data_IF_482891648868
#
_entry.id   IF_482891648868
#
_cell.length_a   1.000
_cell.length_b   1.000
_cell.length_c   1.000
_cell.angle_alpha   90.00
_cell.angle_beta   90.00
_cell.angle_gamma   90.00
#
_symmetry.space_group_name_H-M   'P 1'
#
loop_
_entity.id
_entity.type
_entity.pdbx_description
1 polymer ?
#
# COMPACT_ATOMS: atom_id res chain seq x y z
N UNK A 1 -17.47 -0.91 -17.33
CA UNK A 1 -16.40 -0.39 -17.97
C UNK A 1 -15.91 0.87 -17.35
N UNK A 2 -14.91 0.65 -16.35
CA UNK A 2 -14.48 1.64 -15.57
C UNK A 2 -14.28 2.40 -16.66
N UNK A 3 -13.91 4.08 -16.50
CA UNK A 3 -13.21 4.75 -17.53
C UNK A 3 -11.92 5.03 -17.14
N UNK A 4 -11.02 4.57 -17.69
CA UNK A 4 -9.47 4.66 -17.52
C UNK A 4 -9.04 5.93 -16.84
N UNK A 5 -8.79 6.06 -15.64
CA UNK A 5 -8.28 6.95 -14.56
C UNK A 5 -7.03 7.76 -15.65
N UNK A 6 -6.94 7.87 -16.45
CA UNK A 6 -5.92 8.53 -17.20
C UNK A 6 -6.62 9.62 -17.89
N UNK A 7 -7.30 10.73 -17.34
CA UNK A 7 -7.16 11.63 -17.85
C UNK A 7 -5.72 12.88 -17.76
N UNK A 8 -5.03 12.97 -18.70
CA UNK A 8 -3.76 13.54 -18.76
C UNK A 8 -4.35 14.89 -18.71
N UNK A 9 -4.69 15.37 -17.32
CA UNK A 9 -5.17 16.77 -16.73
C UNK A 9 -3.57 17.74 -16.64
N UNK A 10 -3.48 18.91 -17.53
CA UNK A 10 -1.86 19.26 -17.48
C UNK A 10 -1.76 19.45 -15.86
N UNK A 11 -0.39 19.11 -15.76
CA UNK A 11 0.04 19.98 -14.52
C UNK A 11 0.07 21.10 -14.33
N UNK A 12 -0.77 21.86 -13.70
CA UNK A 12 -1.18 23.14 -14.18
C UNK A 12 0.17 23.93 -13.03
N UNK A 13 1.18 24.19 -13.42
CA UNK A 13 2.07 25.23 -12.73
C UNK A 13 1.55 26.25 -11.62
N UNK A 14 1.30 26.12 -10.82
CA UNK A 14 0.82 27.28 -9.72
C UNK A 14 -0.39 27.15 -9.16
N UNK A 15 -0.78 25.55 -9.11
CA UNK A 15 -2.56 25.51 -8.27
C UNK A 15 -1.76 25.27 -7.05
N UNK A 16 -2.42 26.87 -6.16
CA UNK A 16 -2.36 26.86 -5.10
C UNK A 16 -2.80 25.70 -4.18
N UNK A 17 -3.67 24.82 -4.20
CA UNK A 17 -3.91 24.20 -3.47
C UNK A 17 -4.09 22.28 -4.35
N UNK A 18 -3.21 21.62 -3.82
CA UNK A 18 -2.98 19.75 -4.68
C UNK A 18 -3.81 19.06 -4.08
N UNK A 19 -4.71 18.35 -4.51
CA UNK A 19 -5.27 16.95 -4.04
C UNK A 19 -5.35 15.79 -4.87
N UNK A 20 -4.54 16.13 -5.78
CA UNK A 20 -3.98 15.13 -6.71
C UNK A 20 -3.46 13.68 -6.13
N UNK A 21 -2.60 13.58 -5.47
CA UNK A 21 -1.97 12.55 -5.49
C UNK A 21 -1.35 12.87 -3.93
N UNK A 22 -0.87 12.07 -3.00
CA UNK A 22 0.11 12.10 -1.83
C UNK A 22 1.51 11.83 -2.07
N UNK A 23 1.35 11.02 -3.41
CA UNK A 23 2.67 10.60 -3.95
C UNK A 23 3.51 12.39 -5.07
N UNK A 24 2.88 13.17 -4.67
CA UNK A 24 2.74 14.81 -5.35
C UNK A 24 3.03 15.29 -4.25
N UNK A 25 3.44 14.83 -3.00
CA UNK A 25 3.54 16.18 -2.03
C UNK A 25 5.22 16.28 -1.30
N UNK A 26 5.78 17.17 -1.03
CA UNK A 26 7.11 17.19 -0.31
C UNK A 26 7.89 15.79 0.25
N UNK A 27 9.18 15.46 0.28
CA UNK A 27 9.97 14.84 1.18
C UNK A 27 10.22 16.17 2.71
N UNK A 28 9.78 14.71 3.78
CA UNK A 28 9.86 15.24 4.88
C UNK A 28 11.54 15.96 5.38
N UNK A 29 11.95 16.80 5.77
CA UNK A 29 13.27 16.87 5.86
C UNK A 29 13.83 16.09 6.85
N UNK A 30 13.83 15.06 7.85
CA UNK A 30 14.38 14.08 8.52
C UNK A 30 14.73 13.42 7.11
N UNK A 31 14.45 12.44 6.16
CA UNK A 31 14.33 12.31 5.34
C UNK A 31 15.74 12.86 4.21
N UNK A 32 15.73 14.02 4.20
CA UNK A 32 17.11 15.06 4.01
C UNK A 32 18.12 14.56 4.90
N UNK A 33 17.92 15.05 5.77
CA UNK A 33 19.35 14.72 6.80
C UNK A 33 19.82 13.23 6.83
N UNK A 34 19.05 12.30 6.96
CA UNK A 34 19.26 11.11 7.13
C UNK A 34 20.24 10.90 6.00
N UNK A 35 19.75 11.36 4.29
CA UNK A 35 20.26 11.10 3.18
C UNK A 35 21.74 11.26 3.39
N UNK A 36 21.89 12.75 3.89
CA UNK A 36 22.84 13.03 4.05
C UNK A 36 23.96 12.83 4.99
N UNK A 37 23.50 12.06 6.22
CA UNK A 37 24.02 11.55 7.38
C UNK A 37 24.47 10.35 7.02
N UNK A 38 23.81 9.34 6.17
CA UNK A 38 24.23 8.33 5.27
C UNK A 38 25.05 8.37 3.91
N UNK A 39 25.69 9.68 3.44
CA UNK A 39 26.69 9.52 2.49
C UNK A 39 28.17 9.77 2.65
N UNK A 40 28.44 8.20 3.44
CA UNK A 40 29.48 7.60 4.05
C UNK A 40 30.00 6.69 3.04
N UNK A 41 31.55 6.02 2.86
CA UNK A 41 31.43 4.73 2.49
C UNK A 41 31.01 3.73 3.50
N UNK A 42 30.30 2.92 3.02
CA UNK A 42 30.35 1.98 3.82
C UNK A 42 29.77 -0.03 2.81
N UNK A 43 29.34 -1.01 3.68
CA UNK A 43 29.23 -2.56 2.76
C UNK A 43 28.26 -2.23 1.03
N UNK A 44 28.53 -2.19 0.34
CA UNK A 44 27.39 -2.30 -0.71
C UNK A 44 26.30 -3.01 -0.45
N UNK A 45 24.97 -2.81 -1.50
CA UNK A 45 24.04 -3.52 -1.47
C UNK A 45 22.92 -3.00 -0.14
N UNK A 46 22.70 -4.65 0.72
CA UNK A 46 22.38 -4.54 2.02
C UNK A 46 22.99 -4.85 2.41
N UNK A 47 24.29 -4.67 2.81
CA UNK A 47 25.29 -5.31 3.76
C UNK A 47 25.49 -4.27 4.53
N UNK A 48 25.46 -2.78 4.50
CA UNK A 48 25.51 -2.48 5.43
C UNK A 48 24.82 -2.05 6.85
N UNK A 49 25.27 -1.14 7.96
CA UNK A 49 24.71 -1.21 9.01
C UNK A 49 23.03 -0.81 9.20
N UNK A 50 22.79 -0.19 8.45
CA UNK A 50 21.65 0.59 8.20
C UNK A 50 20.74 -0.25 7.56
N UNK A 51 21.09 -1.26 6.54
CA UNK A 51 20.04 -1.94 6.59
C UNK A 51 20.24 -3.23 7.27
N UNK A 52 21.07 -3.60 8.13
CA UNK A 52 21.06 -5.08 8.87
C UNK A 52 20.42 -4.67 10.19
N UNK A 53 20.21 -3.29 10.42
CA UNK A 53 19.38 -3.37 11.74
C UNK A 53 17.89 -2.80 11.64
N UNK A 54 17.77 -2.98 9.93
CA UNK A 54 15.91 -2.82 9.90
C UNK A 54 15.32 -4.15 10.57
N UNK A 55 16.00 -5.23 10.23
CA UNK A 55 15.04 -6.53 11.01
C UNK A 55 14.57 -5.80 12.60
N UNK A 56 15.96 -6.01 13.26
CA UNK A 56 15.28 -5.38 14.69
C UNK A 56 14.61 -4.26 15.15
N UNK A 57 14.39 -3.07 14.02
CA UNK A 57 13.84 -2.46 14.10
C UNK A 57 12.39 -2.05 13.81
N UNK A 58 12.10 -3.13 13.05
CA UNK A 58 10.47 -3.54 12.77
C UNK A 58 10.32 -4.56 13.44
N UNK A 59 10.89 -5.75 13.99
CA UNK A 59 10.40 -6.38 15.18
C UNK A 59 10.10 -5.88 16.45
N UNK A 60 10.60 -4.26 16.68
CA UNK A 60 10.66 -3.33 17.74
C UNK A 60 8.99 -3.04 17.42
N UNK A 61 8.80 -2.33 16.26
CA UNK A 61 7.40 -2.09 16.47
C UNK A 61 6.39 -2.89 15.83
N UNK A 62 6.56 -3.95 15.74
CA UNK A 62 5.54 -5.10 15.63
C UNK A 62 5.53 -5.81 16.32
N UNK A 63 6.39 -5.85 17.46
CA UNK A 63 6.02 -6.45 18.52
C UNK A 63 6.47 -8.23 18.94
N UNK A 64 6.68 -8.38 17.14
CA UNK A 64 7.36 -9.78 16.63
C UNK A 64 8.20 -9.84 15.70
N UNK A 65 9.19 -10.86 15.52
CA UNK A 65 10.12 -11.06 15.13
C UNK A 65 9.69 -10.32 13.23
N UNK A 66 10.44 -9.72 12.62
CA UNK A 66 10.52 -9.38 11.23
C UNK A 66 11.86 -9.94 10.42
N UNK A 67 11.88 -10.15 8.98
CA UNK A 67 12.52 -9.98 8.45
C UNK A 67 12.68 -9.06 7.50
N UNK A 68 13.13 -7.81 7.33
CA UNK A 68 12.25 -6.61 6.38
C UNK A 68 13.45 -5.85 5.06
N UNK A 69 13.09 -6.16 3.77
CA UNK A 69 14.21 -6.09 2.47
C UNK A 69 13.31 -4.47 2.06
N UNK A 70 13.79 -3.38 2.04
CA UNK A 70 13.74 -2.13 1.03
C UNK A 70 13.55 -2.45 -0.19
N UNK A 71 12.86 -1.46 -0.87
CA UNK A 71 12.52 -1.25 -2.26
C UNK A 71 12.59 -0.06 -2.81
N UNK A 72 12.56 0.44 -3.69
CA UNK A 72 12.00 1.69 -4.65
C UNK A 72 10.84 1.91 -5.00
N UNK A 73 9.77 1.17 -4.54
CA UNK A 73 8.58 1.53 -4.79
C UNK A 73 7.42 0.00 -4.61
N UNK A 74 6.44 0.84 -4.21
CA UNK A 74 5.29 0.17 -3.98
C UNK A 74 4.53 -1.65 -5.09
N UNK A 75 4.32 -1.04 -5.98
CA UNK A 75 4.77 -2.25 -7.10
C UNK A 75 5.77 -3.10 -7.01
N UNK A 76 7.05 -3.19 -6.61
CA UNK A 76 8.18 -3.71 -6.64
C UNK A 76 7.92 -4.08 -4.72
N UNK A 77 7.55 -4.25 -4.31
CA UNK A 77 7.35 -4.28 -2.74
C UNK A 77 6.44 -5.37 -2.75
N UNK A 78 4.73 -4.79 -3.40
CA UNK A 78 3.58 -6.27 -3.67
C UNK A 78 3.84 -7.29 -4.44
N UNK A 79 4.53 -6.49 -5.74
CA UNK A 79 4.92 -8.41 -7.10
C UNK A 79 6.03 -8.88 -5.97
N UNK A 80 6.98 -8.42 -5.19
CA UNK A 80 8.19 -9.23 -4.45
C UNK A 80 7.61 -9.88 -3.54
N UNK A 81 6.83 -9.61 -2.68
CA UNK A 81 6.07 -10.07 -1.59
C UNK A 81 5.09 -11.26 -2.19
N UNK A 82 4.33 -11.39 -2.84
CA UNK A 82 3.35 -12.16 -3.54
C UNK A 82 4.24 -13.06 -4.30
N UNK A 83 5.49 -12.92 -5.30
CA UNK A 83 6.14 -13.90 -5.64
C UNK A 83 6.31 -14.95 -4.74
N UNK A 84 6.69 -14.54 -3.23
CA UNK A 84 7.58 -15.69 -2.60
C UNK A 84 6.45 -16.76 -2.29
N UNK A 85 4.94 -16.31 -1.94
CA UNK A 85 4.06 -17.23 -2.10
C UNK A 85 3.36 -17.46 -2.69
N UNK A 86 3.40 -17.24 -4.13
CA UNK A 86 2.48 -18.08 -5.36
C UNK A 86 3.13 -18.18 -6.46
N UNK A 87 3.08 -19.64 -6.69
CA UNK A 87 3.66 -20.58 -8.09
C UNK A 87 2.70 -20.03 -8.94
N UNK A 88 3.47 -19.82 -10.54
CA UNK A 88 2.87 -19.79 -11.94
C UNK A 88 2.27 -20.02 -11.79
N UNK A 89 1.56 -21.17 -11.36
CA UNK A 89 0.16 -21.89 -11.29
C UNK A 89 -0.79 -21.51 -10.99
N UNK A 90 -0.32 -20.31 -10.09
CA UNK A 90 -1.69 -19.97 -8.71
C UNK A 90 -2.00 -18.89 -9.00
N UNK A 91 -3.04 -19.07 -8.07
CA UNK A 91 -4.27 -17.43 -8.06
C UNK A 91 -3.92 -16.52 -7.07
N UNK A 92 -3.84 -15.25 -6.85
CA UNK A 92 -4.01 -14.55 -5.64
C UNK A 92 -5.45 -13.86 -5.90
N UNK A 93 -6.74 -14.13 -4.69
CA UNK A 93 -7.51 -13.34 -4.13
C UNK A 93 -7.30 -11.93 -3.89
N UNK A 94 -7.98 -11.11 -4.85
CA UNK A 94 -7.83 -9.77 -4.58
C UNK A 94 -9.14 -9.02 -4.96
N UNK A 95 -9.54 -7.82 -4.20
CA UNK A 95 -10.62 -6.91 -4.58
C UNK A 95 -10.37 -6.34 -6.33
N UNK A 96 -11.62 -6.28 -6.88
CA UNK A 96 -11.19 -5.89 -8.18
C UNK A 96 -11.00 -4.81 -8.39
N UNK A 97 -10.98 -3.48 -7.48
CA UNK A 97 -10.33 -2.01 -7.83
C UNK A 97 -8.62 -2.52 -6.98
N UNK A 98 -8.12 -3.58 -6.65
CA UNK A 98 -7.00 -3.29 -5.71
C UNK A 98 -6.35 -3.18 -6.73
N UNK A 99 -5.40 -2.33 -6.38
CA UNK A 99 -3.67 -1.71 -6.64
C UNK A 99 -3.29 -2.83 -7.82
N UNK A 100 -3.08 -3.70 -7.40
CA UNK A 100 -2.06 -5.02 -8.18
C UNK A 100 -2.93 -5.18 -9.66
N UNK A 101 -4.04 -5.06 -9.42
CA UNK A 101 -5.10 -5.42 -10.53
C UNK A 101 -5.32 -4.19 -11.48
N UNK A 102 -5.44 -3.36 -10.95
CA UNK A 102 -5.87 -1.75 -11.67
C UNK A 102 -4.46 -0.63 -12.19
N UNK A 103 -3.61 -0.45 -11.28
CA UNK A 103 -2.40 0.49 -11.46
C UNK A 103 -1.01 -0.36 -11.47
N UNK A 104 -0.68 -1.61 -11.82
CA UNK A 104 0.65 -1.58 -11.74
C UNK A 104 0.73 -2.21 -13.40
N UNK A 105 0.38 -2.09 -14.25
CA UNK A 105 0.71 -2.51 -15.41
C UNK A 105 1.03 -3.47 -15.17
N UNK A 106 0.19 -4.97 -14.90
CA UNK A 106 0.24 -6.36 -14.93
C UNK A 106 1.48 -6.46 -14.61
N UNK A 107 2.29 -5.72 -13.86
CA UNK A 107 3.90 -6.22 -12.80
C UNK A 107 3.53 -7.43 -12.41
N UNK A 108 2.67 -8.04 -11.47
CA UNK A 108 2.20 -8.77 -10.67
C UNK A 108 2.31 -10.43 -11.88
N UNK A 109 1.56 -10.14 -12.37
CA UNK A 109 1.59 -11.52 -13.58
C UNK A 109 3.04 -11.96 -14.45
N UNK A 110 3.38 -10.80 -14.65
CA UNK A 110 5.62 -10.59 -14.80
C UNK A 110 6.09 -11.42 -13.73
N UNK A 111 5.97 -10.72 -12.68
CA UNK A 111 6.68 -11.02 -11.81
C UNK A 111 7.01 -12.56 -10.95
N UNK A 112 5.39 -12.97 -10.63
CA UNK A 112 4.71 -14.39 -10.70
C UNK A 112 4.80 -15.49 -11.43
N UNK A 113 5.22 -14.81 -13.34
CA UNK A 113 5.42 -15.87 -13.85
C UNK A 113 4.42 -16.17 -14.88
N UNK A 114 3.34 -15.49 -14.90
CA UNK A 114 1.46 -15.97 -15.33
C UNK A 114 0.75 -16.04 -14.23
N UNK A 115 1.35 -16.30 -12.66
CA UNK A 115 0.03 -16.36 -11.73
C UNK A 115 -1.31 -15.29 -11.81
N UNK A 116 -2.58 -15.78 -11.76
CA UNK A 116 -3.66 -15.47 -12.00
C UNK A 116 -3.92 -14.16 -10.94
N UNK A 117 -4.99 -13.48 -11.16
CA UNK A 117 -5.26 -12.73 -10.23
C UNK A 117 -6.80 -13.07 -10.22
N UNK A 118 -7.48 -13.77 -8.93
CA UNK A 118 -8.82 -13.84 -9.03
C UNK A 118 -9.84 -12.91 -8.00
N UNK A 119 -10.53 -12.35 -8.97
CA UNK A 119 -10.88 -10.96 -8.60
C UNK A 119 -12.98 -11.12 -7.89
N UNK A 120 -12.19 -10.60 -6.56
CA UNK A 120 -13.46 -10.49 -5.65
C UNK A 120 -14.02 -9.26 -5.50
N UNK A 121 -15.09 -9.11 -5.25
CA UNK A 121 -15.98 -7.59 -5.37
C UNK A 121 -16.14 -7.49 -3.73
N UNK A 122 -16.15 -6.25 -2.97
CA UNK A 122 -17.20 -5.80 -1.82
C UNK A 122 -17.13 -4.47 -1.65
N UNK A 123 -17.79 -4.18 -0.66
CA UNK A 123 -17.66 -2.67 -0.12
C UNK A 123 -16.44 -2.12 0.11
N UNK A 124 -16.50 -0.75 -0.15
CA UNK A 124 -15.04 0.31 -0.34
C UNK A 124 -14.19 -0.25 -0.39
N UNK A 125 -13.89 -1.22 -1.33
CA UNK A 125 -12.86 -1.58 -1.72
C UNK A 125 -12.08 -2.95 -0.88
N UNK A 126 -13.11 -3.16 0.33
CA UNK A 126 -12.52 -4.25 1.11
C UNK A 126 -13.25 -5.60 0.82
N UNK A 127 -12.25 -6.74 1.34
CA UNK A 127 -13.04 -8.24 1.27
C UNK A 127 -13.26 -8.56 2.95
N UNK A 128 -14.41 -9.59 2.24
CA UNK A 128 -14.66 -10.31 3.22
C UNK A 128 -14.59 -11.56 3.38
N UNK A 129 -14.40 -12.71 4.39
CA UNK A 129 -14.78 -14.11 4.29
C UNK A 129 -15.52 -14.81 3.51
N UNK A 130 -16.77 -14.19 3.42
CA UNK A 130 -18.29 -14.65 2.10
C UNK A 130 -17.17 -14.06 0.32
N UNK A 131 -16.93 -13.15 0.55
CA UNK A 131 -16.80 -12.06 -0.92
C UNK A 131 -15.04 -13.44 -1.01
N UNK A 132 -14.50 -13.79 -0.66
CA UNK A 132 -13.06 -14.91 -0.75
C UNK A 132 -13.82 -16.58 -1.14
N UNK A 133 -14.53 -16.97 0.11
CA UNK A 133 -15.29 -17.82 -0.72
C UNK A 133 -16.44 -18.31 -1.81
N UNK A 134 -17.00 -16.77 -1.93
CA UNK A 134 -17.50 -16.98 -3.65
C UNK A 134 -16.46 -17.12 -4.77
N UNK A 135 -15.75 -16.59 -4.69
CA UNK A 135 -14.08 -16.89 -5.76
C UNK A 135 -13.65 -18.48 -5.38
N UNK A 136 -13.70 -18.57 -4.04
CA UNK A 136 -12.58 -20.13 -4.12
C UNK A 136 -13.56 -21.37 -4.01
N UNK A 137 -14.42 -21.18 -3.03
CA UNK A 137 -15.03 -22.44 -3.29
C UNK A 137 -15.76 -23.17 -4.51
N UNK A 138 -16.36 -21.99 -5.66
CA UNK A 138 -16.21 -22.76 -6.76
C UNK A 138 -15.16 -23.35 -7.68
N UNK A 139 -13.94 -23.15 -7.37
CA UNK A 139 -12.79 -23.77 -7.80
C UNK A 139 -12.37 -24.74 -7.79
N UNK A 140 -12.58 -26.24 -8.81
CA UNK A 140 -12.33 -27.58 -8.56
C UNK A 140 -11.15 -27.97 -8.50
N UNK A 141 -10.97 -28.85 -7.30
CA UNK A 141 -9.18 -28.77 -6.88
C UNK A 141 -9.11 -30.15 -7.99
N UNK A 142 -8.44 -29.81 -9.51
CA UNK A 142 -7.51 -30.22 -10.16
C UNK A 142 -6.94 -29.71 -11.30
N UNK A 143 -6.21 -30.09 -12.08
CA UNK A 143 -4.74 -29.45 -12.65
C UNK A 143 -5.50 -28.72 -13.70
N UNK A 144 -6.82 -28.46 -14.33
CA UNK A 144 -7.51 -27.34 -15.31
C UNK A 144 -7.86 -26.45 -14.41
N UNK A 145 -7.92 -26.23 -13.79
CA UNK A 145 -8.17 -24.77 -12.97
C UNK A 145 -6.94 -24.31 -12.10
N UNK A 146 -6.69 -23.32 -11.89
CA UNK A 146 -5.98 -22.15 -11.24
C UNK A 146 -6.54 -22.35 -9.98
N UNK A 147 -5.33 -22.96 -8.68
CA UNK A 147 -5.34 -23.45 -7.61
C UNK A 147 -5.45 -21.94 -6.66
N UNK A 148 -5.91 -21.44 -5.97
CA UNK A 148 -5.85 -19.93 -4.69
C UNK A 148 -4.83 -20.37 -3.82
N UNK A 149 -3.68 -19.61 -4.22
CA UNK A 149 -2.15 -19.63 -2.92
C UNK A 149 -2.32 -18.57 -2.51
N UNK A 150 -2.71 -17.59 -2.64
CA UNK A 150 -2.73 -16.21 -1.36
C UNK A 150 -3.86 -15.58 -1.63
N UNK A 151 -3.77 -14.32 -0.74
CA UNK A 151 -5.10 -13.57 -0.53
C UNK A 151 -4.29 -12.67 -0.03
N UNK A 152 -4.61 -11.08 -0.69
CA UNK A 152 -4.39 -10.15 -1.22
C UNK A 152 -5.34 -9.01 -0.54
N UNK A 153 -5.12 -8.07 0.48
CA UNK A 153 -5.68 -7.23 1.30
C UNK A 153 -5.20 -5.74 0.77
N UNK A 154 -5.65 -4.95 1.43
CA UNK A 154 -5.31 -2.88 0.90
C UNK A 154 -5.81 -2.62 2.45
N UNK A 155 -4.14 -2.16 3.08
CA UNK A 155 -4.77 -1.25 4.28
C UNK A 155 -3.90 -0.02 4.53
N UNK A 156 -4.77 1.18 4.09
CA UNK A 156 -6.27 1.60 4.06
C UNK A 156 -6.28 0.85 2.62
N UNK A 157 -7.54 0.29 1.98
CA UNK A 157 -8.03 0.39 0.87
C UNK A 157 -8.05 1.55 -0.71
N UNK A 158 -8.36 1.03 -1.63
CA UNK A 158 -8.29 1.85 -2.88
C UNK A 158 -9.31 3.29 -2.45
N UNK A 159 -10.29 2.72 -1.51
CA UNK A 159 -11.35 3.91 -1.41
C UNK A 159 -11.47 4.63 -0.03
N UNK A 160 -10.00 4.82 0.76
CA UNK A 160 -9.97 5.22 1.91
C UNK A 160 -10.56 4.91 2.94
N UNK A 161 -11.47 3.48 2.75
CA UNK A 161 -11.67 2.25 4.09
C UNK A 161 -10.48 1.70 4.73
N UNK A 162 -10.21 1.26 5.99
CA UNK A 162 -9.62 0.42 6.70
C UNK A 162 -10.62 -0.92 7.01
N UNK A 163 -9.49 -1.81 7.20
CA UNK A 163 -10.04 -2.88 8.13
C UNK A 163 -9.91 -2.67 9.54
N UNK A 164 -11.07 -3.17 10.06
CA UNK A 164 -10.94 -3.12 11.18
C UNK A 164 -9.99 -4.25 12.14
N UNK A 165 -9.35 -4.74 13.05
CA UNK A 165 -8.47 -6.24 13.45
C UNK A 165 -9.53 -6.85 13.44
N UNK A 166 -10.54 -6.83 13.87
CA UNK A 166 -11.53 -8.37 13.96
C UNK A 166 -11.82 -8.71 12.48
N UNK A 167 -11.98 -7.45 11.41
CA UNK A 167 -12.09 -7.99 9.83
C UNK A 167 -10.98 -8.76 9.51
N UNK A 168 -9.94 -7.98 9.85
CA UNK A 168 -8.47 -8.55 8.84
C UNK A 168 -8.08 -9.95 9.79
N UNK A 169 -8.39 -10.30 11.24
CA UNK A 169 -8.49 -11.26 11.72
C UNK A 169 -9.42 -13.02 11.48
N UNK A 170 -10.92 -12.24 10.84
CA UNK A 170 -11.42 -12.89 10.21
C UNK A 170 -10.86 -13.55 8.73
N UNK A 171 -10.37 -12.63 8.11
CA UNK A 171 -9.98 -13.06 6.69
C UNK A 171 -8.74 -14.46 7.17
N UNK A 172 -7.87 -13.32 7.69
CA UNK A 172 -6.95 -14.65 8.27
C UNK A 172 -6.98 -15.85 8.82
N UNK A 173 -8.11 -16.38 9.54
CA UNK A 173 -8.74 -17.53 9.99
C UNK A 173 -9.09 -18.26 8.91
N UNK A 174 -10.01 -17.49 7.80
CA UNK A 174 -10.46 -18.03 6.41
C UNK A 174 -9.21 -18.67 5.66
N UNK A 175 -7.77 -17.71 5.32
CA UNK A 175 -6.82 -17.86 5.00
C UNK A 175 -6.26 -19.17 5.42
N UNK A 176 -5.68 -19.48 6.92
CA UNK A 176 -4.95 -20.22 7.72
C UNK A 176 -6.30 -21.78 7.32
N UNK A 177 -7.46 -21.41 7.49
CA UNK A 177 -8.38 -22.64 7.10
C UNK A 177 -8.35 -23.33 5.68
N UNK A 178 -8.07 -22.47 4.30
CA UNK A 178 -8.21 -22.76 3.46
C UNK A 178 -5.96 -22.95 3.09
N UNK A 179 -5.45 -22.93 3.77
CA UNK A 179 -4.21 -22.65 3.37
C UNK A 179 -3.48 -21.82 2.40
N UNK A 180 -3.74 -20.65 2.54
CA UNK A 180 -3.28 -19.85 1.66
C UNK A 180 -2.69 -18.95 2.77
N UNK A 181 -1.77 -18.16 1.50
CA UNK A 181 -1.09 -17.28 2.18
C UNK A 181 -1.44 -15.80 2.36
N UNK A 182 -1.13 -14.88 2.89
CA UNK A 182 -1.88 -13.43 2.92
C UNK A 182 -1.01 -12.33 2.95
N UNK A 183 -1.13 -11.94 1.98
CA UNK A 183 -0.29 -10.32 1.59
C UNK A 183 -1.06 -9.13 2.22
N UNK A 184 -0.78 -7.94 2.74
CA UNK A 184 -1.40 -6.78 2.48
C UNK A 184 -0.82 -5.73 2.11
N UNK A 185 -1.12 -5.10 1.09
CA UNK A 185 -0.79 -3.64 0.70
C UNK A 185 -0.88 -3.01 1.83
N UNK A 186 0.07 -1.96 2.05
CA UNK A 186 0.19 -0.93 3.11
C UNK A 186 0.63 0.10 2.74
N UNK A 187 0.17 0.42 1.08
CA UNK A 187 0.66 1.43 0.85
C UNK A 187 0.37 2.81 1.57
N UNK A 188 -0.92 2.88 2.22
CA UNK A 188 -1.15 3.68 3.00
C UNK A 188 -1.41 2.82 4.61
N UNK A 189 -0.95 2.02 5.19
CA UNK A 189 -1.02 1.57 6.38
C UNK A 189 -0.20 2.57 7.17
N UNK A 190 0.22 3.47 7.03
CA UNK A 190 0.73 4.86 8.13
C UNK A 190 -0.78 5.28 8.28
N UNK A 191 -1.61 6.14 7.23
CA UNK A 191 -3.09 6.37 7.63
C UNK A 191 -3.83 5.63 8.43
N UNK A 192 -3.65 3.96 8.05
CA UNK A 192 -5.12 3.12 8.64
C UNK A 192 -4.65 3.03 10.26
N UNK A 193 -3.12 2.51 10.15
CA UNK A 193 -2.79 3.10 11.93
C UNK A 193 -3.46 4.07 12.78
N UNK A 194 -3.07 5.31 11.87
CA UNK A 194 -3.59 6.59 13.10
C UNK A 194 -5.02 6.72 13.31
N UNK A 195 -5.84 6.24 12.11
CA UNK A 195 -7.40 6.42 12.26
C UNK A 195 -7.81 5.05 12.80
N UNK A 196 -7.07 4.30 13.20
CA UNK A 196 -7.62 2.48 14.18
C UNK A 196 -7.22 3.10 15.59
N UNK A 197 -6.80 4.10 15.61
CA UNK A 197 -6.01 4.82 16.86
C UNK A 197 -4.79 3.17 17.67
N UNK A 198 -4.42 2.32 17.01
CA UNK A 198 -4.00 1.14 16.92
C UNK A 198 -2.67 0.75 16.98
N UNK A 199 -2.12 -0.15 17.43
CA UNK A 199 -1.06 -0.76 17.33
C UNK A 199 -0.42 -0.84 16.05
N UNK A 200 0.92 -1.01 15.39
CA UNK A 200 0.52 -1.93 14.16
C UNK A 200 0.63 -3.05 14.00
N UNK A 201 0.79 -3.84 14.81
CA UNK A 201 0.58 -5.07 15.14
C UNK A 201 -0.47 -5.45 14.97
N UNK A 202 -1.90 -4.75 15.55
CA UNK A 202 -2.67 -5.29 15.84
C UNK A 202 -3.39 -4.52 14.22
N UNK A 203 -3.41 -3.27 13.78
CA UNK A 203 -3.35 -3.01 12.17
C UNK A 203 -2.91 -3.67 10.84
N UNK A 204 -2.22 -4.98 11.27
CA UNK A 204 -1.02 -5.66 10.13
C UNK A 204 -1.93 -7.19 10.21
N UNK A 205 -2.45 -7.50 11.81
CA UNK A 205 -2.85 -8.58 12.11
C UNK A 205 -1.76 -9.76 11.66
N UNK A 206 -2.37 -10.78 11.53
CA UNK A 206 -1.56 -12.28 11.20
C UNK A 206 -1.46 -12.66 10.03
N UNK A 207 -1.10 -11.58 8.93
CA UNK A 207 -0.70 -11.56 7.61
C UNK A 207 0.82 -11.94 7.62
N UNK A 208 1.37 -12.83 6.41
CA UNK A 208 1.98 -13.23 6.23
C UNK A 208 3.62 -12.31 5.68
N UNK A 209 3.04 -11.34 5.09
CA UNK A 209 3.88 -10.37 4.63
C UNK A 209 3.10 -8.73 4.94
N UNK A 210 3.93 -7.74 4.64
CA UNK A 210 3.61 -6.42 4.52
C UNK A 210 3.81 -5.76 3.60
N UNK A 211 3.70 -5.08 2.87
CA UNK A 211 4.56 -4.08 1.83
C UNK A 211 3.99 -2.66 2.67
N UNK A 212 4.69 -2.17 3.25
CA UNK A 212 4.60 -1.02 4.47
C UNK A 212 5.28 0.63 3.72
N UNK A 213 4.40 1.02 2.83
CA UNK A 213 4.51 2.21 2.39
C UNK A 213 4.89 3.54 3.30
N UNK A 214 5.55 4.13 2.82
CA UNK A 214 6.60 5.16 3.36
C UNK A 214 6.34 6.55 2.15
N UNK A 215 6.66 6.17 0.78
CA UNK A 215 6.52 7.30 -0.06
C UNK A 215 5.50 7.97 0.13
N UNK A 216 4.34 7.65 -0.09
CA UNK A 216 2.94 8.50 0.02
C UNK A 216 2.80 9.31 1.16
N UNK A 217 3.67 8.89 2.19
CA UNK A 217 3.91 9.40 3.33
C UNK A 217 4.68 10.44 3.86
N UNK A 218 5.11 10.98 3.30
CA UNK A 218 6.59 11.97 3.29
C UNK A 218 7.90 11.42 2.98
N UNK A 219 7.94 10.40 2.13
CA UNK A 219 9.49 9.23 1.90
C UNK A 219 9.98 10.19 0.54
N UNK A 220 10.92 9.52 0.05
CA UNK A 220 11.25 10.04 -1.21
C UNK A 220 11.47 8.84 -2.22
N UNK A 221 11.78 7.81 -1.56
CA UNK A 221 12.03 6.20 -2.83
C UNK A 221 12.54 5.11 -1.87
N UNK A 222 12.25 5.02 -1.02
CA UNK A 222 12.14 3.45 -0.03
C UNK A 222 11.00 2.97 0.59
N UNK A 223 10.06 1.79 0.15
CA UNK A 223 9.36 1.18 0.80
C UNK A 223 10.10 0.16 1.60
N UNK A 224 9.35 -0.23 2.99
CA UNK A 224 9.31 -1.37 3.10
C UNK A 224 8.82 -2.94 3.02
N UNK A 225 9.35 -4.20 2.51
CA UNK A 225 8.63 -5.31 2.05
C UNK A 225 8.65 -5.91 3.77
N UNK A 226 8.02 -6.15 4.88
CA UNK A 226 7.88 -6.79 5.81
C UNK A 226 7.44 -8.34 5.95
N UNK A 227 8.33 -9.44 6.09
CA UNK A 227 8.18 -10.46 6.51
C UNK A 227 7.62 -11.13 8.02
N UNK A 228 6.62 -11.14 8.31
CA UNK A 228 6.73 -12.12 9.36
C UNK A 228 7.19 -13.35 9.52
N UNK A 229 7.28 -14.23 8.35
CA UNK A 229 7.48 -15.61 8.23
C UNK A 229 9.15 -15.29 7.55
N UNK A 230 9.81 -15.53 8.33
CA UNK A 230 11.66 -15.57 7.51
C UNK A 230 12.22 -16.40 6.24
N UNK A 231 11.16 -17.79 6.09
CA UNK A 231 11.54 -18.70 4.95
C UNK A 231 10.83 -17.87 3.64
N UNK A 232 9.58 -16.82 3.83
CA UNK A 232 9.55 -15.69 2.64
C UNK A 232 10.71 -15.21 2.29
N UNK A 233 11.11 -14.10 3.39
CA UNK A 233 12.56 -13.45 3.21
C UNK A 233 13.56 -13.87 2.26
N UNK A 234 13.86 -15.09 3.01
CA UNK A 234 15.13 -15.88 1.42
C UNK A 234 14.53 -15.95 0.65
N UNK A 235 13.54 -16.07 0.47
CA UNK A 235 13.23 -16.59 -1.22
C UNK A 235 13.33 -14.82 -1.61
N UNK A 236 12.50 -13.91 -0.57
CA UNK A 236 12.40 -12.38 -1.82
C UNK A 236 13.91 -11.92 -2.10
N UNK A 237 14.87 -12.17 -1.38
CA UNK A 237 16.06 -11.50 -1.42
C UNK A 237 16.71 -12.04 -2.70
N UNK A 238 16.80 -13.30 -3.05
CA UNK A 238 17.00 -13.71 -4.63
C UNK A 238 16.15 -13.15 -5.80
N UNK A 239 14.67 -13.35 -5.58
CA UNK A 239 13.67 -12.57 -6.18
C UNK A 239 14.15 -10.90 -6.39
N UNK A 240 14.58 -10.51 -5.54
CA UNK A 240 14.63 -8.83 -5.15
C UNK A 240 16.11 -8.68 -6.28
N UNK A 241 17.31 -9.44 -6.48
CA UNK A 241 18.50 -8.98 -6.91
C UNK A 241 17.85 -9.81 -8.85
N UNK A 242 17.73 -10.36 -8.51
CA UNK A 242 16.90 -10.88 -10.19
C UNK A 242 16.25 -9.88 -10.71
N UNK A 243 15.14 -9.18 -10.23
CA UNK A 243 13.94 -8.48 -10.37
C UNK A 243 15.07 -6.98 -10.78
N UNK A 244 16.25 -6.74 -10.44
CA UNK A 244 16.85 -5.41 -10.59
C UNK A 244 16.45 -4.32 -9.05
N UNK A 245 15.52 -5.02 -8.33
CA UNK A 245 15.60 -4.13 -7.13
C UNK A 245 16.50 -4.21 -6.27
N UNK A 246 17.83 -4.74 -6.22
CA UNK A 246 18.78 -4.62 -5.11
C UNK A 246 19.55 -3.43 -5.75
N UNK A 247 19.86 -2.39 -5.46
CA UNK A 247 20.34 -1.01 -5.68
C UNK A 247 21.84 -1.71 -4.48
N UNK A 248 22.97 -0.87 -5.30
CA UNK A 248 24.67 -0.81 -4.81
C UNK A 248 24.59 0.15 -3.65
N UNK A 249 23.76 0.92 -3.20
CA UNK A 249 23.84 1.66 -2.20
C UNK A 249 22.69 1.99 -1.27
N UNK A 250 21.91 0.56 -0.96
CA UNK A 250 21.40 0.12 -0.09
C UNK A 250 21.18 0.94 1.18
N UNK A 251 22.39 1.54 1.79
CA UNK A 251 22.21 2.30 2.70
C UNK A 251 21.26 3.51 2.74
N UNK A 252 20.72 4.43 1.38
CA UNK A 252 20.09 5.52 1.49
C UNK A 252 18.89 4.95 1.50
N UNK A 253 18.39 4.31 1.09
CA UNK A 253 16.86 3.40 1.06
C UNK A 253 16.82 2.83 2.37
N UNK A 254 17.38 2.38 3.13
CA UNK A 254 17.46 1.93 4.39
C UNK A 254 17.27 3.35 5.37
N UNK A 255 18.18 3.78 5.31
CA UNK A 255 18.20 4.89 6.25
C UNK A 255 17.04 6.38 6.03
N UNK A 256 16.19 6.03 4.92
CA UNK A 256 14.79 6.55 4.70
C UNK A 256 13.73 6.28 5.51
N UNK A 257 14.01 4.88 5.92
CA UNK A 257 12.93 3.98 6.46
C UNK A 257 13.43 4.19 7.89
N UNK A 258 14.48 4.20 8.54
CA UNK A 258 14.73 4.59 9.86
C UNK A 258 14.64 5.70 10.25
N UNK A 259 14.83 6.86 9.52
CA UNK A 259 14.31 8.33 9.48
C UNK A 259 12.50 8.80 9.36
N UNK A 260 12.20 7.23 8.82
CA UNK A 260 10.60 7.94 9.29
C UNK A 260 9.73 7.32 10.44
N UNK A 261 10.76 6.26 10.88
CA UNK A 261 10.30 5.60 12.49
C UNK A 261 10.56 6.01 13.40
N UNK A 262 11.96 7.17 13.02
CA UNK A 262 12.40 8.03 14.43
C UNK A 262 11.37 9.13 14.40
N UNK A 263 11.51 8.86 16.07
CA UNK A 263 10.12 9.98 16.44
C UNK A 263 9.51 10.05 15.79
N UNK A 264 8.43 8.66 15.38
CA UNK A 264 7.20 8.44 15.09
C UNK A 264 6.89 9.30 13.62
N UNK A 265 7.57 9.68 13.11
CA UNK A 265 7.66 10.86 11.79
C UNK A 265 6.10 10.25 11.14
N UNK A 266 6.52 8.73 10.41
CA UNK A 266 5.31 8.08 9.98
C UNK A 266 4.15 8.24 10.10
N UNK A 267 4.00 8.02 11.86
CA UNK A 267 2.60 8.40 12.41
C UNK A 267 2.03 9.62 12.83
N UNK A 268 2.76 10.49 12.33
CA UNK A 268 2.81 12.24 12.76
C UNK A 268 2.08 12.94 11.20
N UNK A 269 2.96 12.30 10.58
CA UNK A 269 2.62 12.65 9.27
C UNK A 269 1.51 12.01 8.60
N UNK A 270 0.87 10.47 8.56
CA UNK A 270 -0.30 10.24 8.58
C UNK A 270 -1.39 10.93 9.59
N UNK A 271 -1.38 11.21 10.56
CA UNK A 271 -2.42 11.72 11.41
C UNK A 271 -2.63 13.11 10.81
N UNK A 272 -2.14 14.04 10.19
CA UNK A 272 -1.77 15.28 9.71
C UNK A 272 -2.90 15.25 8.70
N UNK A 273 -2.16 14.41 7.61
CA UNK A 273 -3.10 14.17 6.70
C UNK A 273 -4.23 13.68 6.53
N UNK A 274 -4.44 12.69 7.89
CA UNK A 274 -6.38 12.18 8.18
C UNK A 274 -6.40 13.80 8.46
N UNK A 275 -6.45 14.04 9.63
CA UNK A 275 -6.84 15.41 10.14
C UNK A 275 -7.77 16.07 8.96
N UNK A 276 -6.40 16.82 8.07
CA UNK A 276 -7.03 17.40 6.91
C UNK A 276 -7.75 16.59 5.57
N UNK A 277 -8.01 15.97 5.57
CA UNK A 277 -9.28 14.67 5.14
C UNK A 277 -10.08 14.79 6.28
N UNK A 278 -10.37 14.75 7.50
CA UNK A 278 -11.40 14.97 7.80
C UNK A 278 -12.43 16.76 7.98
N UNK A 279 -11.28 17.78 8.01
CA UNK A 279 -12.14 18.73 7.49
C UNK A 279 -12.78 18.82 6.50
N UNK A 280 -12.57 18.25 4.93
CA UNK A 280 -12.93 18.32 4.16
C UNK A 280 -14.26 17.53 3.99
N UNK A 281 -13.99 16.62 5.01
CA UNK A 281 -14.79 15.46 4.96
C UNK A 281 -16.01 16.11 5.77
N UNK A 282 -15.55 16.74 7.07
CA UNK A 282 -17.20 17.91 7.85
C UNK A 282 -17.70 18.81 6.93
N UNK A 283 -17.58 18.94 5.82
CA UNK A 283 -17.84 20.05 4.98
C UNK A 283 -18.56 19.61 3.47
N UNK A 284 -18.88 18.45 3.20
CA UNK A 284 -19.16 17.67 2.44
C UNK A 284 -19.81 16.44 2.84
N UNK A 285 -20.33 16.13 4.37
CA UNK A 285 -20.69 14.78 4.34
C UNK A 285 -21.76 13.86 3.92
N UNK A 286 -22.52 14.63 3.15
CA UNK A 286 -23.70 14.32 2.42
C UNK A 286 -23.43 13.52 1.09
N UNK A 287 -22.20 14.19 0.74
CA UNK A 287 -22.06 13.98 -0.61
C UNK A 287 -20.73 12.77 -0.49
N UNK A 288 -19.96 12.25 0.45
CA UNK A 288 -19.22 11.05 0.45
C UNK A 288 -19.52 10.02 0.47
N UNK A 289 -19.00 9.70 -0.75
CA UNK A 289 -19.48 7.63 -1.22
C UNK A 289 -18.89 6.91 -0.38
N UNK A 290 -17.91 7.37 0.62
CA UNK A 290 -16.98 6.43 1.60
C UNK A 290 -17.00 7.24 2.75
N UNK A 291 -17.27 6.27 3.68
CA UNK A 291 -16.53 7.69 4.84
C UNK A 291 -15.20 7.69 4.47
N UNK A 292 -14.44 8.68 5.30
CA UNK A 292 -13.31 9.21 5.78
C UNK A 292 -12.74 8.79 6.41
N UNK A 293 -12.19 7.66 6.18
CA UNK A 293 -11.04 6.59 7.53
C UNK A 293 -9.98 6.67 7.06
N UNK A 294 -9.37 7.26 5.97
CA UNK A 294 -7.70 7.59 5.74
C UNK A 294 -7.74 8.81 5.12
N UNK A 295 -7.22 9.59 4.38
CA UNK A 295 -6.44 10.49 3.74
C UNK A 295 -6.83 10.46 1.99
N UNK A 296 -7.71 9.88 2.06
CA UNK A 296 -8.89 9.72 0.63
C UNK A 296 -10.12 10.22 0.69
N UNK A 297 -10.55 10.34 0.01
CA UNK A 297 -11.67 11.17 -0.04
C UNK A 297 -12.72 10.80 -1.36
N UNK A 298 -14.01 10.61 -2.11
CA UNK A 298 -14.72 10.64 -3.29
C UNK A 298 -15.92 10.94 -2.58
N UNK A 299 -16.14 12.31 -3.32
CA UNK A 299 -16.46 13.31 -3.31
C UNK A 299 -17.74 13.75 -4.44
N UNK A 300 -19.18 13.59 -4.39
CA UNK A 300 -20.05 13.35 -5.48
C UNK A 300 -20.26 14.77 -5.30
N UNK A 301 -19.70 15.54 -6.81
CA UNK A 301 -20.01 16.60 -7.55
C UNK A 301 -19.84 16.51 -9.14
N UNK A 302 -20.89 17.88 -9.75
CA UNK A 302 -21.25 17.75 -10.85
C UNK A 302 -19.89 18.55 -11.57
N UNK A 303 -20.08 18.28 -12.48
CA UNK A 303 -19.25 18.71 -13.72
C UNK A 303 -19.06 20.59 -13.58
N UNK A 304 -19.87 21.06 -13.38
CA UNK A 304 -19.67 22.62 -13.06
C UNK A 304 -19.39 23.14 -12.45
N UNK A 305 -19.14 21.98 -10.57
CA UNK A 305 -18.68 22.44 -9.88
C UNK A 305 -17.21 21.52 -9.69
N UNK A 306 -16.88 20.69 -10.36
CA UNK A 306 -15.50 20.11 -10.48
C UNK A 306 -14.75 21.64 -11.60
N UNK A 307 -15.63 21.75 -12.34
CA UNK A 307 -15.19 23.07 -13.19
C UNK A 307 -14.64 24.48 -12.11
N UNK A 308 -15.91 24.76 -11.58
CA UNK A 308 -15.59 25.89 -10.50
C UNK A 308 -14.26 25.78 -9.31
N UNK A 309 -14.23 24.56 -9.11
CA UNK A 309 -13.35 24.29 -7.83
C UNK A 309 -11.48 24.29 -8.50
N UNK A 310 -11.47 23.82 -10.00
CA UNK A 310 -10.18 24.38 -10.90
C UNK A 310 -10.11 25.64 -11.21
N UNK A 311 -11.26 26.86 -11.44
CA UNK A 311 -11.56 27.99 -11.36
C UNK A 311 -10.29 28.52 -10.43
N UNK A 312 -11.04 27.95 -9.16
CA UNK A 312 -9.99 28.62 -7.74
C UNK A 312 -9.07 28.10 -7.82
N UNK A 313 -8.45 27.38 -8.51
CA UNK A 313 -6.67 26.67 -8.12
C UNK A 313 -6.93 25.28 -7.96
N UNK A 314 -7.90 24.58 -7.59
CA UNK A 314 -7.92 23.16 -6.77
C UNK A 314 -7.80 22.33 -7.77
N UNK A 315 -6.27 21.49 -7.78
CA UNK A 315 -6.00 20.11 -8.24
C UNK A 315 -6.57 19.04 -8.10
N UNK A 316 -7.53 17.87 -8.08
CA UNK A 316 -7.96 17.06 -7.97
C UNK A 316 -8.25 16.20 -9.56
N UNK A 317 -8.28 14.87 -9.29
CA UNK A 317 -8.85 13.69 -10.14
C UNK A 317 -10.41 13.82 -10.54
N UNK A 318 -11.01 14.11 -11.31
CA UNK A 318 -12.21 13.53 -11.63
C UNK A 318 -12.70 11.66 -11.28
N UNK A 319 -13.48 11.16 -10.61
CA UNK A 319 -13.80 9.92 -10.54
C UNK A 319 -15.39 9.60 -11.07
N UNK A 320 -15.28 9.10 -12.16
CA UNK A 320 -16.36 8.48 -12.91
C UNK A 320 -16.98 10.08 -13.17
N UNK A 321 -18.37 10.31 -13.89
CA UNK A 321 -19.00 11.36 -14.21
C UNK A 321 -19.80 12.43 -12.92
N UNK A 322 -19.76 11.83 -11.89
CA UNK A 322 -20.23 12.44 -11.13
C UNK A 322 -19.47 12.58 -9.87
N UNK A 323 -17.73 12.70 -9.84
CA UNK A 323 -17.33 12.68 -8.69
C UNK A 323 -16.33 13.60 -8.74
N UNK A 324 -15.76 13.49 -7.87
CA UNK A 324 -14.03 13.60 -7.34
C UNK A 324 -13.06 13.18 -6.13
N UNK A 325 -11.88 12.37 -6.77
CA UNK A 325 -11.05 12.40 -5.81
C UNK A 325 -10.06 13.22 -5.21
N UNK A 326 -10.45 13.43 -4.25
CA UNK A 326 -9.07 14.35 -3.30
C UNK A 326 -8.17 13.49 -2.53
N UNK A 327 -7.14 13.47 -2.50
CA UNK A 327 -5.91 13.29 -1.66
C UNK A 327 -5.45 14.07 -0.92
N UNK A 328 -5.27 14.04 0.38
CA UNK A 328 -4.76 14.76 1.44
C UNK A 328 -2.70 14.28 1.61
N UNK A 329 -2.05 15.07 2.12
CA UNK A 329 -0.61 14.52 2.51
C UNK A 329 -0.42 15.37 3.80
N UNK A 330 0.95 14.64 4.12
CA UNK A 330 1.61 15.27 5.49
C UNK A 330 1.47 16.64 5.63
#
# INVERSE_FOLDING_TARGET
>A
VIPSCASNAPVVMGVPMQFLSDNAASVHPAIWDALKAADAPDSPYDGDGLSNALDQRFSELFGKPCAVLWVATGTAANCLALATMVQPHGGIVCHEEAHIEMDEGGAPGFYLHGAKLLLAKGDGAKLTPDAIRAVVDPIRDDVHQVQPHAISITQASEYGRTYRPEEVAAIVALARERRLAIHMDGARFANAVAFLEATPADAAGDVDALSFGFIKNGGLGAEAIVFFDAALADVARYRRKRAGHLQSKGRFLAAQLHAMLDGDVWLTNARHANAAAQEIAAGCEERLMHAAEANELFVRCTADERQALREKGFGFYDWGDDAARFVTAW
#
